data_IF_361218208253
#
_entry.id   IF_361218208253
#
_cell.length_a   1.000
_cell.length_b   1.000
_cell.length_c   1.000
_cell.angle_alpha   90.00
_cell.angle_beta   90.00
_cell.angle_gamma   90.00
#
_symmetry.space_group_name_H-M   'P 1'
#
loop_
_entity.id
_entity.type
_entity.pdbx_description
1 polymer ?
#
# COMPACT_ATOMS: atom_id res chain seq x y z
N UNK A 1 -4.29 -22.34 -7.95
CA UNK A 1 -3.97 -22.03 -6.44
C UNK A 1 -2.83 -21.39 -6.30
N UNK A 2 -3.50 -20.36 -5.60
CA UNK A 2 -2.17 -19.06 -5.19
C UNK A 2 -1.40 -20.24 -3.97
N UNK A 3 -0.23 -20.45 -3.75
CA UNK A 3 0.58 -21.19 -3.09
C UNK A 3 1.20 -20.16 -1.75
N UNK A 4 0.19 -19.09 -1.59
CA UNK A 4 0.49 -18.46 -0.28
C UNK A 4 1.82 -17.99 -0.26
N UNK A 5 2.86 -18.07 -1.46
CA UNK A 5 4.56 -17.77 -0.57
C UNK A 5 4.58 -16.22 -0.57
N UNK A 6 3.63 -15.62 -0.53
CA UNK A 6 4.68 -13.82 -0.71
C UNK A 6 5.18 -13.98 0.47
N UNK A 7 6.24 -12.99 0.86
CA UNK A 7 7.19 -12.50 1.80
C UNK A 7 6.92 -11.88 2.66
N UNK A 8 5.71 -11.49 2.45
CA UNK A 8 4.71 -10.53 3.55
C UNK A 8 3.69 -11.30 4.21
N UNK A 9 3.27 -11.10 5.43
CA UNK A 9 2.34 -10.92 6.17
C UNK A 9 1.24 -10.67 5.50
N UNK A 10 -0.41 -11.15 5.71
CA UNK A 10 -1.64 -10.51 5.46
C UNK A 10 -1.08 -8.54 6.10
N UNK A 11 -1.21 -9.01 6.99
CA UNK A 11 -1.44 -7.50 8.05
C UNK A 11 0.06 -6.37 7.03
N UNK A 12 1.49 -6.68 7.56
CA UNK A 12 2.07 -5.58 6.51
C UNK A 12 1.68 -5.62 5.24
N UNK A 13 1.56 -6.85 4.35
CA UNK A 13 0.54 -6.27 2.88
C UNK A 13 -0.30 -5.24 2.51
N UNK A 14 -1.61 -5.29 3.89
CA UNK A 14 -2.37 -4.35 3.85
C UNK A 14 -2.49 -3.28 4.17
N UNK A 15 -1.07 -2.51 4.81
CA UNK A 15 -0.18 -1.48 5.65
C UNK A 15 -0.54 -0.57 4.53
N UNK A 16 -0.50 0.00 3.15
CA UNK A 16 -0.05 0.81 2.76
C UNK A 16 -1.72 0.96 2.01
N UNK A 17 -2.45 -0.07 1.73
CA UNK A 17 -3.96 0.18 1.14
C UNK A 17 -4.52 0.83 2.38
N UNK A 18 -4.88 0.40 3.25
CA UNK A 18 -4.92 0.96 4.80
C UNK A 18 -4.78 2.50 4.59
N UNK A 19 -3.40 2.99 4.72
CA UNK A 19 -2.77 4.34 4.85
C UNK A 19 -4.04 5.16 4.11
N UNK A 20 -4.10 4.49 2.76
CA UNK A 20 -4.20 5.23 1.68
C UNK A 20 -5.53 5.69 1.47
N UNK A 21 -6.92 4.12 1.73
CA UNK A 21 -7.73 4.63 1.88
C UNK A 21 -8.57 5.39 3.24
N UNK A 22 -7.76 5.99 4.37
CA UNK A 22 -8.18 6.58 5.64
C UNK A 22 -7.29 8.04 5.64
N UNK A 23 -6.60 8.27 4.09
CA UNK A 23 -5.83 9.71 4.59
C UNK A 23 -7.08 10.45 4.13
N UNK A 24 -6.35 11.82 4.77
CA UNK A 24 -7.31 12.89 4.53
C UNK A 24 -8.03 13.28 3.48
N UNK A 25 -8.55 14.02 3.38
CA UNK A 25 -9.19 14.27 1.80
C UNK A 25 -8.15 15.41 1.21
N UNK A 26 -7.42 16.52 1.38
CA UNK A 26 -6.71 17.12 1.04
C UNK A 26 -5.39 16.81 0.95
N UNK A 27 -5.57 14.95 1.17
CA UNK A 27 -3.97 14.17 0.81
C UNK A 27 -3.49 14.53 -0.70
N UNK A 28 -2.45 13.85 -1.15
CA UNK A 28 -1.86 13.78 -2.30
C UNK A 28 -2.65 12.67 -3.65
N UNK A 29 -2.94 12.84 -4.40
CA UNK A 29 -3.84 12.00 -5.57
C UNK A 29 -2.60 11.84 -6.10
N UNK A 30 -2.85 10.25 -7.44
CA UNK A 30 -1.91 10.57 -8.42
C UNK A 30 -0.65 10.17 -7.81
N UNK A 31 0.12 9.84 -7.19
CA UNK A 31 0.94 9.45 -6.88
C UNK A 31 1.56 7.51 -6.48
N UNK A 32 2.55 7.20 -7.04
CA UNK A 32 2.37 6.17 -6.84
C UNK A 32 3.48 5.83 -5.25
N UNK A 33 3.04 4.38 -5.01
CA UNK A 33 3.83 4.12 -3.42
C UNK A 33 4.11 3.13 -3.39
N UNK A 34 5.16 2.58 -3.29
CA UNK A 34 6.57 1.47 -2.86
C UNK A 34 6.09 1.38 -1.71
N UNK A 35 5.57 0.02 -0.90
CA UNK A 35 5.16 0.49 0.41
C UNK A 35 4.28 1.26 0.47
N UNK A 36 4.93 2.03 2.12
CA UNK A 36 4.63 3.04 2.82
C UNK A 36 5.11 4.57 1.92
N UNK A 37 6.14 4.08 1.60
CA UNK A 37 7.19 5.52 0.54
C UNK A 37 6.50 5.89 -0.86
N UNK A 38 6.13 6.81 -0.99
CA UNK A 38 6.18 7.41 -2.37
C UNK A 38 7.24 6.89 -3.38
N UNK A 39 7.05 6.54 -5.00
CA UNK A 39 8.43 6.56 -5.57
C UNK A 39 7.89 6.86 -7.25
N UNK A 40 8.85 7.07 -8.04
CA UNK A 40 8.95 7.30 -9.79
C UNK A 40 8.13 6.16 -10.19
N UNK A 41 6.76 6.56 -10.78
CA UNK A 41 6.44 5.62 -11.72
C UNK A 41 7.06 4.54 -12.33
#
# INVERSE_FOLDING_TARGET
MTCNTGSMTVEEGARAPVMLALSPDDGPSGLFYDQMNVSSF
#
